data_IF_525594873698
#
_entry.id   IF_525594873698
#
_cell.length_a   1.000
_cell.length_b   1.000
_cell.length_c   1.000
_cell.angle_alpha   90.00
_cell.angle_beta   90.00
_cell.angle_gamma   90.00
#
_symmetry.space_group_name_H-M   'P 1'
#
loop_
_entity.id
_entity.type
_entity.pdbx_description
1 polymer ?
#
# COMPACT_ATOMS: atom_id res chain seq x y z
N UNK A 1 -3.20 14.64 -0.81
CA UNK A 1 -3.61 13.26 -2.20
C UNK A 1 -5.12 13.20 -1.92
N UNK A 2 -5.96 13.15 -3.19
CA UNK A 2 -7.52 13.14 -2.82
C UNK A 2 -8.02 12.22 -3.71
N UNK A 3 -6.88 12.04 -4.80
CA UNK A 3 -7.74 10.73 -5.83
C UNK A 3 -6.00 9.84 -6.56
N UNK A 4 -6.53 8.64 -7.06
CA UNK A 4 -5.20 7.98 -7.73
C UNK A 4 -6.51 7.44 -8.88
N UNK A 5 -5.63 8.19 -10.21
CA UNK A 5 -6.53 7.81 -11.29
C UNK A 5 -5.70 6.77 -12.34
N UNK A 6 -6.26 5.71 -13.23
CA UNK A 6 -5.70 5.04 -13.64
C UNK A 6 -6.56 5.34 -15.17
N UNK A 7 -5.51 5.68 -16.39
CA UNK A 7 -5.87 5.37 -17.47
C UNK A 7 -5.39 4.56 -18.50
N UNK A 8 -6.35 3.90 -19.00
CA UNK A 8 -6.22 2.83 -19.78
C UNK A 8 -4.53 1.85 -19.35
N UNK A 9 -4.64 1.69 -18.09
CA UNK A 9 -3.34 0.80 -17.58
C UNK A 9 -3.37 -0.45 -17.95
N UNK A 10 -2.54 -0.86 -18.37
CA UNK A 10 -2.30 -2.73 -18.38
C UNK A 10 -1.06 -2.81 -17.82
N UNK A 11 -0.84 -3.71 -16.75
CA UNK A 11 0.35 -4.52 -16.69
C UNK A 11 1.28 -4.85 -17.63
N UNK A 12 2.69 -4.84 -18.40
CA UNK A 12 3.32 -5.26 -19.39
C UNK A 12 3.12 -7.04 -19.45
N UNK A 13 3.21 -8.08 -18.12
CA UNK A 13 2.89 -9.12 -18.32
C UNK A 13 1.44 -9.68 -19.04
N UNK A 14 0.54 -8.40 -19.61
CA UNK A 14 -0.81 -9.14 -19.79
C UNK A 14 -0.58 -8.05 -21.19
N UNK A 15 0.84 -8.09 -22.01
CA UNK A 15 0.69 -7.11 -23.21
C UNK A 15 0.21 -8.43 -23.93
N UNK A 16 -0.52 -8.09 -25.09
CA UNK A 16 -1.32 -8.90 -26.07
C UNK A 16 -2.06 -9.98 -25.74
N UNK A 17 -2.31 -9.60 -24.47
CA UNK A 17 -3.96 -10.71 -23.91
C UNK A 17 -4.98 -9.84 -24.06
N UNK A 18 -6.45 -10.85 -24.48
CA UNK A 18 -7.48 -9.88 -24.24
C UNK A 18 -7.67 -10.04 -22.89
N UNK A 19 -7.85 -8.85 -22.30
CA UNK A 19 -8.60 -8.96 -21.23
C UNK A 19 -10.01 -8.02 -21.21
N UNK A 20 -10.61 -8.66 -21.82
CA UNK A 20 -12.39 -8.35 -22.02
C UNK A 20 -13.05 -8.30 -20.79
N UNK A 21 -12.70 -8.76 -19.62
CA UNK A 21 -14.15 -8.69 -18.56
C UNK A 21 -13.10 -8.06 -17.55
N UNK A 22 -12.04 -6.99 -17.57
CA UNK A 22 -11.08 -6.09 -16.41
C UNK A 22 -12.14 -5.15 -16.33
N UNK A 23 -12.72 -4.83 -15.03
CA UNK A 23 -13.03 -3.85 -14.67
C UNK A 23 -11.93 -2.62 -14.32
N UNK A 24 -10.78 -2.82 -14.26
CA UNK A 24 -9.48 -2.30 -13.93
C UNK A 24 -8.67 -1.78 -15.42
N UNK A 25 -8.35 -2.99 -15.29
CA UNK A 25 -7.00 -3.05 -16.83
C UNK A 25 -7.91 -3.05 -18.34
N UNK A 26 -7.38 -1.46 -18.76
CA UNK A 26 -7.63 -1.18 -20.21
C UNK A 26 -8.84 0.09 -19.42
N UNK A 27 -9.20 0.32 -18.46
CA UNK A 27 -10.44 1.44 -18.23
C UNK A 27 -9.97 2.38 -17.54
N UNK A 28 -10.53 3.27 -17.82
CA UNK A 28 -10.31 4.67 -16.59
C UNK A 28 -11.07 4.46 -15.14
N UNK A 29 -10.17 4.10 -14.37
CA UNK A 29 -11.01 3.80 -12.76
C UNK A 29 -10.17 5.23 -12.09
N UNK A 30 -10.94 5.85 -10.97
CA UNK A 30 -10.50 6.48 -10.50
C UNK A 30 -10.90 6.50 -8.76
N UNK A 31 -9.98 6.08 -7.73
CA UNK A 31 -10.20 6.09 -6.54
C UNK A 31 -9.82 7.51 -5.61
N UNK A 32 -11.08 7.69 -4.92
CA UNK A 32 -11.14 8.99 -4.39
C UNK A 32 -10.81 8.59 -2.74
N UNK A 33 -10.48 9.21 -2.37
CA UNK A 33 -10.08 9.77 -0.81
C UNK A 33 -11.04 9.50 0.36
N UNK A 34 -11.21 8.49 1.24
CA UNK A 34 -12.30 8.64 2.52
C UNK A 34 -13.48 7.45 1.33
N UNK A 35 -13.17 6.76 0.74
CA UNK A 35 -13.97 5.21 -0.42
C UNK A 35 -13.21 4.19 0.03
N UNK A 36 -14.24 3.47 0.41
CA UNK A 36 -13.40 2.12 0.17
C UNK A 36 -13.96 1.02 -0.66
N UNK A 37 -12.81 0.69 -1.51
CA UNK A 37 -13.04 -0.24 -2.15
C UNK A 37 -12.57 -1.16 -2.23
N UNK A 38 -13.23 -2.64 -2.86
CA UNK A 38 -12.89 -3.79 -2.92
C UNK A 38 -12.43 -4.03 -4.42
N UNK A 39 -11.51 -4.85 -4.52
CA UNK A 39 -10.75 -5.26 -5.59
C UNK A 39 -11.17 -6.74 -6.04
N UNK A 40 -11.72 -7.64 -6.46
CA UNK A 40 -12.46 -8.82 -6.18
C UNK A 40 -11.77 -9.55 -7.64
N UNK A 41 -10.88 -10.27 -8.11
CA UNK A 41 -10.73 -11.29 -8.84
C UNK A 41 -9.57 -12.71 -8.53
N UNK A 42 -9.56 -13.18 -9.53
CA UNK A 42 -9.04 -15.05 -9.46
C UNK A 42 -7.14 -14.20 -9.28
N UNK A 43 -7.01 -15.09 -9.20
CA UNK A 43 -5.20 -15.48 -8.44
C UNK A 43 -4.65 -15.18 -10.04
N UNK A 44 -3.73 -14.23 -10.07
CA UNK A 44 -2.95 -14.51 -11.01
C UNK A 44 -3.11 -12.87 -11.89
N UNK A 45 -4.38 -12.45 -11.92
CA UNK A 45 -5.24 -11.56 -12.36
C UNK A 45 -4.45 -9.96 -12.21
N UNK A 46 -3.24 -9.48 -11.43
CA UNK A 46 -2.36 -8.52 -11.38
C UNK A 46 -3.00 -7.70 -10.23
N UNK A 47 -3.80 -8.25 -9.46
CA UNK A 47 -3.92 -7.28 -7.80
C UNK A 47 -3.19 -7.10 -7.37
N UNK A 48 -1.70 -7.90 -6.98
CA UNK A 48 -0.77 -7.53 -6.17
C UNK A 48 0.18 -6.57 -7.44
N UNK A 49 0.23 -6.84 -8.49
CA UNK A 49 0.64 -6.06 -9.15
C UNK A 49 0.05 -4.18 -9.49
N UNK A 50 -1.30 -4.48 -9.36
CA UNK A 50 -1.66 -2.90 -9.41
C UNK A 50 -1.17 -2.36 -7.64
N UNK A 51 -1.26 -3.04 -6.88
CA UNK A 51 -0.54 -1.64 -5.64
C UNK A 51 0.63 -1.96 -5.56
N UNK A 52 1.71 -2.58 -6.31
CA UNK A 52 2.95 -2.55 -6.46
C UNK A 52 3.08 -1.10 -7.30
N UNK A 53 2.10 -1.02 -8.24
CA UNK A 53 2.16 0.29 -9.18
C UNK A 53 1.86 1.43 -8.41
N UNK A 54 0.72 1.32 -7.48
CA UNK A 54 0.71 2.54 -7.22
C UNK A 54 1.42 3.02 -6.08
N UNK A 55 1.76 2.23 -5.27
CA UNK A 55 2.93 2.02 -4.36
C UNK A 55 4.22 2.41 -4.92
N UNK A 56 4.40 2.53 -6.05
CA UNK A 56 6.02 2.70 -7.37
C UNK A 56 7.27 1.88 -6.86
N UNK A 57 6.69 0.42 -7.05
CA UNK A 57 7.58 -0.70 -6.50
C UNK A 57 8.20 -1.05 -7.70
N UNK A 58 7.10 -0.54 -8.72
CA UNK A 58 7.10 -1.31 -10.34
C UNK A 58 6.29 -0.27 -10.97
N UNK A 59 6.90 -0.03 -12.45
CA UNK A 59 6.54 0.44 -13.69
C UNK A 59 6.62 0.43 -14.27
N UNK A 60 6.12 -1.27 -14.78
CA UNK A 60 6.07 -2.08 -16.41
C UNK A 60 4.69 -2.57 -16.42
N UNK A 61 4.33 -1.03 -16.68
CA UNK A 61 2.80 -1.16 -17.16
C UNK A 61 2.67 0.23 -18.49
N UNK A 62 1.75 0.01 -18.78
CA UNK A 62 1.28 0.80 -20.39
C UNK A 62 0.21 1.98 -19.58
N UNK A 63 -0.45 2.65 -20.50
CA UNK A 63 -0.90 3.80 -19.81
C UNK A 63 -0.66 4.86 -18.97
N UNK A 64 -1.67 5.26 -18.20
CA UNK A 64 -0.93 6.65 -16.95
C UNK A 64 -1.60 6.27 -15.64
N UNK A 65 -0.82 6.06 -14.66
CA UNK A 65 -1.48 6.25 -13.45
C UNK A 65 -1.26 7.96 -12.90
N UNK A 66 -2.14 8.60 -12.26
CA UNK A 66 -2.27 9.84 -11.77
C UNK A 66 -1.89 9.92 -10.54
N UNK A 67 -1.44 10.80 -9.42
CA UNK A 67 -1.72 11.46 -8.53
C UNK A 67 -2.36 12.74 -8.20
N UNK A 68 -3.72 12.99 -8.06
CA UNK A 68 -4.43 14.53 -8.25
C UNK A 68 -3.85 15.09 -9.50
N UNK A 69 -3.72 14.21 -10.78
CA UNK A 69 -3.44 14.75 -11.65
C UNK A 69 -2.28 14.19 -12.47
N UNK A 70 -0.94 14.34 -11.23
CA UNK A 70 0.48 14.21 -11.78
C UNK A 70 0.61 13.13 -12.52
N UNK A 71 1.22 12.44 -13.10
CA UNK A 71 1.65 11.08 -13.60
C UNK A 71 2.60 10.41 -12.74
N UNK A 72 2.61 9.73 -11.82
CA UNK A 72 3.04 9.43 -11.24
C UNK A 72 4.43 8.48 -11.46
N UNK A 73 4.91 8.51 -12.50
CA UNK A 73 6.37 8.23 -13.31
C UNK A 73 7.23 9.74 -13.29
N UNK A 74 6.64 10.59 -13.33
CA UNK A 74 7.57 12.09 -13.35
C UNK A 74 7.79 12.00 -12.22
N UNK A 75 7.53 11.83 -10.77
CA UNK A 75 7.54 11.85 -9.55
C UNK A 75 9.33 11.79 -9.59
N UNK A 76 10.06 12.65 -8.82
CA UNK A 76 11.25 12.91 -8.25
C UNK A 76 11.43 11.80 -6.86
N UNK A 77 12.42 11.46 -6.77
CA UNK A 77 12.68 10.31 -5.30
C UNK A 77 11.95 11.22 -4.25
N UNK A 78 12.61 12.66 -3.88
CA UNK A 78 11.88 13.20 -2.91
C UNK A 78 10.35 13.21 -2.37
N UNK A 79 9.67 13.37 -3.84
CA UNK A 79 8.23 13.63 -3.94
C UNK A 79 7.57 12.30 -3.71
N UNK A 80 8.37 11.10 -4.24
CA UNK A 80 7.97 9.15 -3.92
C UNK A 80 8.30 9.40 -2.47
N UNK A 81 9.32 10.50 -1.50
CA UNK A 81 9.43 9.83 -0.09
C UNK A 81 8.68 10.77 0.61
N UNK A 82 7.82 11.77 0.17
CA UNK A 82 6.78 12.23 0.81
C UNK A 82 5.19 11.68 0.45
N UNK A 83 4.95 10.93 -0.51
CA UNK A 83 4.11 10.10 -1.05
C UNK A 83 3.53 9.26 -0.35
N UNK A 84 4.80 8.32 0.14
CA UNK A 84 5.18 7.52 0.93
C UNK A 84 4.99 7.52 2.63
N UNK A 85 5.61 8.62 3.10
CA UNK A 85 5.53 9.29 4.29
C UNK A 85 3.99 9.57 4.37
N UNK A 86 3.08 10.55 3.88
CA UNK A 86 2.29 11.20 3.96
C UNK A 86 1.25 10.72 3.75
N UNK A 87 0.92 10.31 2.54
CA UNK A 87 -0.52 9.86 1.90
C UNK A 87 -1.01 8.49 1.57
N UNK A 88 0.12 7.47 1.39
CA UNK A 88 -0.01 6.35 1.40
C UNK A 88 0.32 5.29 2.57
N UNK A 89 -0.10 4.29 2.29
CA UNK A 89 0.08 3.10 3.34
C UNK A 89 0.42 2.00 2.29
N UNK A 90 1.27 0.94 2.48
CA UNK A 90 1.09 -0.23 1.99
C UNK A 90 1.01 -1.50 2.77
N UNK A 91 -0.05 -2.33 2.91
CA UNK A 91 0.27 -3.84 3.87
C UNK A 91 0.36 -4.94 2.72
N UNK A 92 1.55 -5.51 2.63
CA UNK A 92 1.34 -6.33 1.75
C UNK A 92 1.29 -7.98 2.49
N UNK A 93 0.81 -8.83 1.78
CA UNK A 93 0.01 -10.30 2.43
C UNK A 93 1.34 -11.16 3.33
N UNK A 94 2.74 -11.02 2.91
CA UNK A 94 3.95 -11.27 3.93
C UNK A 94 4.23 -10.72 4.74
N UNK A 95 3.53 -9.46 4.96
CA UNK A 95 3.62 -8.47 6.13
C UNK A 95 4.60 -7.79 6.21
N UNK A 96 5.97 -8.30 6.01
CA UNK A 96 7.73 -7.72 5.91
C UNK A 96 8.17 -7.32 7.38
N UNK A 97 7.28 -7.39 8.32
CA UNK A 97 8.26 -7.09 9.75
C UNK A 97 9.33 -7.51 10.07
N UNK A 98 10.28 -6.75 10.74
CA UNK A 98 11.55 -7.23 11.13
C UNK A 98 11.18 -7.83 12.41
N UNK A 99 11.96 -9.11 12.33
CA UNK A 99 11.65 -10.31 13.11
C UNK A 99 12.46 -10.03 14.67
N UNK A 100 13.52 -9.48 14.13
CA UNK A 100 14.26 -9.23 15.32
C UNK A 100 13.51 -8.20 16.68
N UNK A 101 13.06 -7.18 16.20
CA UNK A 101 12.22 -5.36 16.86
C UNK A 101 11.24 -6.57 17.50
N UNK A 102 10.68 -5.55 18.19
CA UNK A 102 9.18 -5.85 19.19
C UNK A 102 8.09 -5.15 18.81
N UNK A 103 6.90 -6.03 18.35
CA UNK A 103 6.25 -5.10 17.66
C UNK A 103 5.49 -3.87 17.49
N UNK A 104 6.44 -3.36 19.52
CA UNK A 104 6.09 -1.32 19.30
C UNK A 104 7.36 -0.75 18.62
N UNK A 105 8.67 -0.91 18.30
CA UNK A 105 9.82 -0.81 17.21
C UNK A 105 9.61 -1.16 16.38
N UNK A 106 8.92 -2.14 15.50
CA UNK A 106 8.27 -1.87 13.95
C UNK A 106 7.37 -0.80 13.92
N UNK A 107 6.42 -0.37 14.74
CA UNK A 107 5.13 0.43 14.25
C UNK A 107 6.17 1.57 14.40
N UNK A 108 7.08 1.72 15.31
CA UNK A 108 7.77 3.32 15.75
C UNK A 108 8.91 3.29 14.78
N UNK A 109 9.32 2.45 13.52
CA UNK A 109 9.93 2.97 12.69
C UNK A 109 9.23 3.47 11.69
N UNK A 110 7.90 3.39 11.27
CA UNK A 110 6.97 4.15 10.41
C UNK A 110 6.64 5.84 11.37
N UNK A 111 6.28 5.30 12.48
CA UNK A 111 5.77 6.90 13.46
C UNK A 111 6.67 7.61 13.26
N UNK A 112 7.92 6.98 13.63
CA UNK A 112 9.35 8.32 13.48
C UNK A 112 9.02 9.45 12.42
N UNK A 113 8.82 8.68 11.14
CA UNK A 113 8.83 9.71 10.04
C UNK A 113 8.09 10.73 10.65
N UNK A 114 6.64 11.02 11.32
CA UNK A 114 6.13 11.94 10.70
C UNK A 114 5.56 12.15 12.73
N UNK A 115 5.87 11.74 13.60
CA UNK A 115 5.53 11.52 14.90
C UNK A 115 3.97 11.62 15.06
N UNK A 116 3.37 11.39 14.17
CA UNK A 116 1.75 10.98 13.80
C UNK A 116 1.11 10.84 15.34
N UNK A 117 1.59 9.35 15.82
CA UNK A 117 1.43 8.70 16.73
C UNK A 117 1.75 9.19 18.50
N UNK A 118 1.13 9.51 19.43
CA UNK A 118 2.00 9.16 21.02
C UNK A 118 2.63 7.90 21.25
N UNK A 119 3.09 7.55 21.80
CA UNK A 119 3.45 5.96 22.19
C UNK A 119 2.21 5.30 22.96
N UNK A 120 1.30 6.38 23.59
CA UNK A 120 0.86 6.10 24.55
C UNK A 120 -0.26 5.67 23.66
N UNK A 121 -0.73 6.10 22.75
CA UNK A 121 -1.78 6.36 21.34
C UNK A 121 -1.49 4.65 20.70
N UNK A 122 -0.17 4.57 20.32
CA UNK A 122 0.08 3.19 19.82
C UNK A 122 -0.19 1.68 21.08
N UNK A 123 0.11 2.25 22.22
CA UNK A 123 -0.05 1.05 23.32
C UNK A 123 -1.64 1.09 23.46
N UNK A 124 -2.19 1.75 23.60
CA UNK A 124 -3.79 1.65 23.77
C UNK A 124 -4.09 1.04 21.94
N UNK A 125 -3.79 0.78 21.11
CA UNK A 125 -4.09 0.10 19.98
C UNK A 125 -4.10 -1.88 20.63
N UNK A 126 -3.11 -1.77 20.81
CA UNK A 126 -2.39 -2.95 21.42
C UNK A 126 -3.52 -3.39 22.30
N UNK A 127 -4.17 -2.88 23.45
CA UNK A 127 -5.19 -3.09 24.51
C UNK A 127 -6.61 -3.35 23.66
N UNK A 128 -7.14 -2.18 22.85
CA UNK A 128 -7.95 -2.62 22.02
C UNK A 128 -8.20 -3.93 21.19
N UNK A 129 -6.71 -4.07 20.66
CA UNK A 129 -7.06 -5.50 20.12
C UNK A 129 -6.59 -6.68 21.04
N UNK A 130 -6.85 -6.43 21.96
CA UNK A 130 -6.48 -7.65 23.42
C UNK A 130 -5.07 -8.51 23.82
N UNK A 131 -4.11 -7.87 23.04
CA UNK A 131 -3.11 -8.31 23.24
C UNK A 131 -1.99 -7.34 23.85
N UNK A 132 -2.26 -6.53 24.96
CA UNK A 132 -1.30 -6.03 25.58
C UNK A 132 -0.01 -5.91 25.99
N UNK A 133 0.19 -7.69 26.08
CA UNK A 133 1.32 -8.34 26.71
C UNK A 133 2.01 -8.79 25.76
N UNK A 134 1.58 -8.13 24.43
CA UNK A 134 2.82 -8.42 22.91
C UNK A 134 3.27 -7.24 22.39
N UNK A 135 3.09 -5.73 22.86
CA UNK A 135 3.87 -4.86 22.83
C UNK A 135 5.53 -4.90 22.75
N UNK A 136 5.79 -5.25 23.77
CA UNK A 136 7.06 -5.73 23.98
C UNK A 136 7.40 -6.70 23.35
N UNK A 137 6.86 -7.55 22.52
CA UNK A 137 7.28 -9.39 21.97
C UNK A 137 8.21 -9.05 20.56
N UNK A 138 9.00 -9.45 20.72
CA UNK A 138 9.42 -9.96 18.85
C UNK A 138 8.76 -10.20 18.20
N UNK A 139 8.48 -9.64 17.24
CA UNK A 139 8.06 -10.07 16.28
C UNK A 139 8.12 -11.58 15.28
N UNK A 140 9.42 -11.72 15.46
CA UNK A 140 9.75 -13.65 14.87
C UNK A 140 8.69 -14.61 15.99
N UNK A 141 8.67 -14.27 17.41
CA UNK A 141 7.87 -14.85 18.22
C UNK A 141 6.31 -15.01 17.83
N UNK A 142 5.72 -14.10 17.32
CA UNK A 142 4.77 -13.78 17.06
C UNK A 142 3.93 -14.86 16.16
N UNK A 143 2.88 -15.34 16.30
CA UNK A 143 1.85 -16.38 14.85
C UNK A 143 1.18 -14.70 14.04
N UNK A 144 1.30 -15.31 12.64
CA UNK A 144 0.65 -14.26 11.52
C UNK A 144 -1.28 -14.55 11.87
N UNK A 145 -1.48 -14.29 12.77
CA UNK A 145 -2.55 -14.63 12.81
C UNK A 145 -3.64 -13.86 14.24
#
# INVERSE_FOLDING_TARGET
MQKIVLLNTLPAVFAGREEDHSEVWLRNVEFERGKHYLISAESGTGKSSLCSYIYGYRIDYSGVMQFDGTDIRTLSVEQWCDVRKNHIAYLPQDLRLFPELTAIENIQLKNRLTNFKTEKEIISYFERLGIPEKVNSPVGKLSIG
#
